data_IF_541678642147
#
_entry.id   IF_541678642147
#
_cell.length_a   1.000
_cell.length_b   1.000
_cell.length_c   1.000
_cell.angle_alpha   90.00
_cell.angle_beta   90.00
_cell.angle_gamma   90.00
#
_symmetry.space_group_name_H-M   'P 1'
#
loop_
_entity.id
_entity.type
_entity.pdbx_description
1 polymer ?
#
# COMPACT_ATOMS: atom_id res chain seq x y z
N UNK A 1 -22.15 15.31 14.45
CA UNK A 1 -21.43 14.89 15.52
C UNK A 1 -20.10 13.83 15.15
N UNK A 2 -18.47 14.40 14.77
CA UNK A 2 -17.28 13.77 14.55
C UNK A 2 -17.21 12.47 15.02
N UNK A 3 -17.18 11.11 14.62
CA UNK A 3 -16.51 10.11 15.96
C UNK A 3 -15.31 10.05 15.71
N UNK A 4 -15.06 10.48 17.06
CA UNK A 4 -13.63 10.12 17.73
C UNK A 4 -13.29 8.80 17.44
N UNK A 5 -12.32 8.59 16.24
CA UNK A 5 -11.87 7.09 16.17
C UNK A 5 -10.81 6.63 16.96
N UNK A 6 -10.96 5.90 17.34
CA UNK A 6 -9.83 5.14 18.53
C UNK A 6 -8.52 4.78 18.07
N UNK A 7 -7.23 4.94 18.75
CA UNK A 7 -6.03 4.77 18.01
C UNK A 7 -5.78 3.50 17.54
N UNK A 8 -5.15 3.63 16.38
CA UNK A 8 -5.04 2.77 14.95
C UNK A 8 -4.43 1.23 15.32
N UNK A 9 -3.59 1.53 16.41
CA UNK A 9 -2.46 0.59 16.86
C UNK A 9 -2.86 -0.19 18.28
N UNK A 10 -3.53 0.44 18.82
CA UNK A 10 -4.02 -0.30 19.98
C UNK A 10 -5.18 0.01 20.53
N UNK A 11 -5.70 1.09 20.08
CA UNK A 11 -7.52 0.92 20.45
C UNK A 11 -8.36 2.09 21.34
N UNK A 12 -6.99 2.20 22.25
CA UNK A 12 -7.15 3.65 23.10
C UNK A 12 -7.82 4.88 22.86
N UNK A 13 -7.92 5.95 23.88
CA UNK A 13 -8.87 7.35 23.29
C UNK A 13 -7.58 7.95 22.87
N UNK A 14 -7.51 8.41 21.48
CA UNK A 14 -6.36 9.50 20.92
C UNK A 14 -6.34 10.19 22.11
N UNK A 15 -4.99 10.76 22.12
CA UNK A 15 -4.52 12.36 22.80
C UNK A 15 -4.58 13.61 21.92
N UNK A 16 -4.87 14.80 22.29
CA UNK A 16 -5.10 15.70 21.06
C UNK A 16 -3.69 15.99 20.68
N UNK A 17 -2.72 16.08 21.54
CA UNK A 17 -1.21 16.22 20.87
C UNK A 17 -0.76 15.00 19.55
N UNK A 18 -1.29 13.61 19.88
CA UNK A 18 -0.63 12.34 19.03
C UNK A 18 -1.92 12.12 17.98
N UNK A 19 -3.01 13.16 17.75
CA UNK A 19 -4.27 12.30 17.15
C UNK A 19 -3.95 12.17 15.66
N UNK A 20 -4.14 10.87 14.89
CA UNK A 20 -5.23 9.88 15.81
C UNK A 20 -4.45 8.98 16.49
N UNK A 21 -3.70 8.77 17.22
CA UNK A 21 -2.57 7.94 18.29
C UNK A 21 -3.07 8.52 19.60
N UNK A 22 -2.92 7.56 20.77
CA UNK A 22 -3.35 7.34 22.19
C UNK A 22 -1.80 8.32 22.68
N UNK A 23 -0.48 8.30 22.02
CA UNK A 23 0.58 8.80 22.56
C UNK A 23 1.75 8.67 21.51
N UNK A 24 2.80 8.92 22.03
CA UNK A 24 3.96 9.52 21.08
C UNK A 24 4.56 7.77 20.91
N UNK A 25 4.04 7.10 21.80
CA UNK A 25 4.73 5.58 21.89
C UNK A 25 3.95 4.98 20.40
N UNK A 26 3.01 5.09 20.18
CA UNK A 26 2.04 4.61 19.50
C UNK A 26 2.45 5.41 17.71
N UNK A 27 2.48 6.75 17.90
CA UNK A 27 3.47 7.50 16.86
C UNK A 27 4.77 6.50 16.18
N UNK A 28 5.25 6.78 16.93
CA UNK A 28 6.61 6.12 16.66
C UNK A 28 6.65 5.04 16.19
N UNK A 29 6.16 3.61 16.57
CA UNK A 29 5.68 2.52 16.08
C UNK A 29 5.08 2.30 14.65
N UNK A 30 3.94 3.26 14.26
CA UNK A 30 3.22 3.83 13.30
C UNK A 30 4.67 4.02 11.91
N UNK A 31 5.77 5.33 12.50
CA UNK A 31 6.60 5.36 11.69
C UNK A 31 7.92 4.27 11.84
N UNK A 32 7.82 3.44 12.62
CA UNK A 32 8.57 2.06 12.06
C UNK A 32 8.09 1.25 11.49
N UNK A 33 6.94 1.05 11.43
CA UNK A 33 5.85 -0.23 10.39
C UNK A 33 6.03 0.76 9.07
N UNK A 34 5.96 2.20 8.79
CA UNK A 34 6.60 2.88 7.61
C UNK A 34 8.08 2.47 7.51
N UNK A 35 8.76 2.93 7.94
CA UNK A 35 10.20 2.60 7.37
C UNK A 35 10.41 1.37 7.22
N UNK A 36 10.30 0.10 7.59
CA UNK A 36 10.18 -1.07 7.83
C UNK A 36 9.24 -1.88 6.44
N UNK A 37 8.67 -1.13 5.69
CA UNK A 37 8.19 -2.25 4.87
C UNK A 37 6.62 -2.85 5.21
N UNK A 38 6.24 -2.61 6.58
CA UNK A 38 5.38 -3.10 7.31
C UNK A 38 3.87 -3.14 6.61
N UNK A 39 3.39 -1.29 5.63
CA UNK A 39 2.44 -1.84 5.52
C UNK A 39 2.29 -2.54 3.82
N UNK A 40 1.61 -3.36 3.66
CA UNK A 40 1.87 -4.30 1.81
C UNK A 40 -0.08 -4.18 1.68
N UNK A 41 -0.41 -4.16 0.60
CA UNK A 41 -1.63 -4.12 -0.23
C UNK A 41 -1.36 -5.75 -0.88
N UNK A 42 -2.12 -6.67 -0.05
CA UNK A 42 -2.78 -8.07 -0.93
C UNK A 42 -3.21 -7.92 -2.17
N UNK A 43 -2.40 -8.48 -3.17
CA UNK A 43 -3.19 -8.65 -4.53
C UNK A 43 -3.88 -9.97 -4.24
N UNK A 44 -4.82 -10.16 -5.27
CA UNK A 44 -5.99 -11.29 -5.54
C UNK A 44 -5.32 -11.74 -6.54
N UNK A 45 -4.93 -13.04 -6.56
CA UNK A 45 -4.18 -14.03 -7.69
C UNK A 45 -5.21 -13.84 -8.58
N UNK A 46 -6.48 -13.68 -9.00
CA UNK A 46 -7.59 -13.87 -9.96
C UNK A 46 -7.64 -12.69 -10.51
N UNK A 47 -6.94 -11.40 -10.57
CA UNK A 47 -6.83 -9.93 -11.27
C UNK A 47 -5.80 -10.11 -12.44
N UNK A 48 -5.24 -10.93 -12.43
CA UNK A 48 -3.74 -11.17 -14.09
C UNK A 48 -4.46 -11.78 -15.05
N UNK A 49 -5.59 -12.40 -15.02
CA UNK A 49 -5.93 -12.35 -16.58
C UNK A 49 -6.46 -11.63 -17.76
N UNK A 50 -6.51 -10.63 -17.25
CA UNK A 50 -7.32 -9.46 -18.61
C UNK A 50 -6.20 -8.54 -18.30
N UNK A 51 -4.95 -8.33 -17.94
CA UNK A 51 -3.73 -7.46 -18.40
C UNK A 51 -2.79 -8.06 -19.37
N UNK A 52 -2.47 -9.84 -19.72
CA UNK A 52 -1.43 -10.10 -19.90
C UNK A 52 -1.41 -9.82 -21.42
N UNK A 53 -2.60 -9.46 -22.36
CA UNK A 53 -2.50 -8.86 -23.58
C UNK A 53 -1.90 -7.92 -23.54
N UNK A 54 -0.96 -6.58 -23.06
CA UNK A 54 -0.62 -5.54 -23.66
C UNK A 54 1.29 -5.31 -23.21
N UNK A 55 1.41 -6.56 -22.66
CA UNK A 55 2.55 -6.94 -22.48
C UNK A 55 3.41 -7.16 -23.60
N UNK A 56 2.65 -8.44 -24.26
CA UNK A 56 3.43 -9.14 -25.43
C UNK A 56 2.77 -9.06 -26.97
N UNK A 57 2.53 -7.63 -26.99
CA UNK A 57 2.62 -7.22 -28.43
C UNK A 57 3.43 -5.41 -28.76
N UNK A 58 4.37 -5.56 -28.25
CA UNK A 58 5.66 -4.33 -27.81
C UNK A 58 7.35 -4.94 -28.32
N UNK A 59 7.27 -6.18 -29.23
CA UNK A 59 8.24 -6.43 -29.98
C UNK A 59 9.09 -5.43 -31.10
N UNK A 60 10.13 -4.44 -30.87
CA UNK A 60 10.01 -3.27 -31.43
C UNK A 60 11.49 -3.64 -32.33
N UNK A 61 11.90 -5.14 -32.90
CA UNK A 61 13.18 -5.69 -33.27
C UNK A 61 12.47 -6.55 -33.94
N UNK A 62 12.71 -6.63 -35.48
CA UNK A 62 13.38 -7.48 -36.80
C UNK A 62 12.09 -7.25 -38.27
N UNK A 63 11.96 -6.50 -38.93
CA UNK A 63 11.88 -6.38 -39.71
C UNK A 63 13.32 -6.36 -40.63
N UNK A 64 13.33 -7.87 -41.11
CA UNK A 64 13.96 -8.13 -42.37
C UNK A 64 13.47 -9.39 -43.09
N UNK A 65 12.82 -9.24 -43.70
CA UNK A 65 12.76 -10.38 -45.03
C UNK A 65 13.15 -9.05 -46.26
N UNK A 66 14.17 -9.33 -46.84
CA UNK A 66 13.84 -10.63 -48.37
C UNK A 66 15.08 -10.65 -48.60
N UNK A 67 15.63 -11.81 -49.41
CA UNK A 67 14.99 -12.37 -50.62
C UNK A 67 15.59 -14.49 -50.06
#
# INVERSE_FOLDING_TARGET
MARTKPCPLCGNAPAADYTPFCSRGCRDRDMLKWLGEGYTIPVDANEDADNRDMVRNGGLDSAEKPD
#
